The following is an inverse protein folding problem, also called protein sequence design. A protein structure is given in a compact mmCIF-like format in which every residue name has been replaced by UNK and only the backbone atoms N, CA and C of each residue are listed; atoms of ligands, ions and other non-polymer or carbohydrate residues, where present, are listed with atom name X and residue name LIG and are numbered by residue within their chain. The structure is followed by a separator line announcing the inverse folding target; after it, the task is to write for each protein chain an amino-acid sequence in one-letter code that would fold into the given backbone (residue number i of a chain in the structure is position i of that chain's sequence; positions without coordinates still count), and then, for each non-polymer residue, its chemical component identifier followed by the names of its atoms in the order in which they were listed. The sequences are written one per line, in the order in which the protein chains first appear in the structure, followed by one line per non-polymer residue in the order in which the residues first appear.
data_IF_002170588046
#
_entry.id   IF_002170588046
#
_cell.length_a   1.000
_cell.length_b   1.000
_cell.length_c   1.000
_cell.angle_alpha   90.00
_cell.angle_beta   90.00
_cell.angle_gamma   90.00
#
_symmetry.space_group_name_H-M   'P 1'
#
loop_
_entity.id
_entity.type
_entity.pdbx_description
1 polymer ?
#
# COMPACT_ATOMS: atom_id res chain seq x y z
N UNK A 1 -8.51 -9.59 -0.36
CA UNK A 1 -7.82 -9.10 -1.14
C UNK A 1 -7.32 -9.59 -2.35
N UNK A 2 -6.64 -10.86 -1.61
CA UNK A 2 -6.11 -11.66 -2.74
C UNK A 2 -6.62 -12.39 -3.59
N UNK A 3 -7.76 -13.02 -3.18
CA UNK A 3 -8.05 -13.78 -4.35
C UNK A 3 -8.05 -12.90 -5.89
N UNK A 4 -8.33 -11.52 -5.35
CA UNK A 4 -8.35 -10.89 -6.84
C UNK A 4 -6.83 -10.46 -7.14
N UNK A 5 -5.91 -10.25 -6.34
CA UNK A 5 -4.71 -10.20 -6.71
C UNK A 5 -4.81 -11.46 -7.81
N UNK A 6 -4.65 -12.52 -6.62
CA UNK A 6 -4.32 -13.95 -8.02
C UNK A 6 -4.92 -13.78 -9.35
N UNK A 7 -6.10 -13.60 -9.67
CA UNK A 7 -7.00 -13.22 -11.08
C UNK A 7 -5.85 -12.06 -11.96
N UNK A 8 -5.47 -11.34 -11.21
CA UNK A 8 -5.11 -10.23 -11.61
C UNK A 8 -3.32 -11.16 -12.40
N UNK A 9 -2.84 -11.52 -11.36
CA UNK A 9 -1.67 -11.90 -11.84
C UNK A 9 -1.57 -13.12 -12.72
N UNK A 10 -2.69 -14.10 -12.88
CA UNK A 10 -2.69 -15.15 -13.88
C UNK A 10 -3.49 -14.19 -15.38
N UNK A 11 -3.91 -12.88 -15.36
CA UNK A 11 -4.38 -12.26 -16.41
C UNK A 11 -2.95 -11.33 -16.78
N UNK A 12 -2.14 -11.31 -16.25
CA UNK A 12 -0.53 -10.26 -16.73
C UNK A 12 -0.09 -11.45 -16.81
N UNK A 13 -0.09 -12.73 -17.72
CA UNK A 13 1.08 -13.78 -18.10
C UNK A 13 0.92 -13.71 -19.11
N UNK A 14 2.28 -13.71 -20.63
CA UNK A 14 3.37 -14.18 -20.16
C UNK A 14 4.32 -13.65 -20.24
N UNK A 15 4.64 -11.77 -20.23
CA UNK A 15 5.76 -11.20 -20.53
C UNK A 15 6.74 -10.35 -20.03
N UNK A 16 6.16 -9.89 -18.55
CA UNK A 16 7.14 -8.25 -17.91
C UNK A 16 7.10 -8.69 -16.46
N UNK A 17 6.30 -9.28 -15.99
CA UNK A 17 6.21 -8.91 -14.44
C UNK A 17 6.14 -10.37 -13.72
N UNK A 18 6.85 -10.43 -12.45
CA UNK A 18 7.10 -11.37 -11.17
C UNK A 18 5.81 -10.84 -10.12
N UNK A 19 5.06 -12.08 -9.68
CA UNK A 19 3.93 -11.37 -9.07
C UNK A 19 4.83 -12.20 -7.17
N UNK A 20 4.85 -11.16 -6.28
CA UNK A 20 5.19 -11.52 -5.09
C UNK A 20 4.28 -10.81 -3.80
N UNK A 21 3.82 -12.28 -2.90
CA UNK A 21 3.01 -11.83 -2.04
C UNK A 21 3.86 -11.56 -0.84
N UNK A 22 4.46 -10.56 0.05
CA UNK A 22 4.93 -10.28 1.43
C UNK A 22 4.09 -11.08 2.48
N UNK A 23 4.30 -12.45 2.78
CA UNK A 23 3.78 -13.06 4.06
C UNK A 23 4.16 -12.86 5.12
N UNK A 24 3.64 -12.92 6.10
CA UNK A 24 4.18 -13.07 7.78
C UNK A 24 4.40 -14.68 8.52
N UNK A 25 4.66 -14.85 8.98
CA UNK A 25 5.22 -16.38 9.36
C UNK A 25 3.82 -16.82 10.28
N UNK A 26 3.59 -15.72 11.45
CA UNK A 26 2.48 -15.39 12.08
C UNK A 26 1.06 -15.66 11.90
N UNK A 27 1.11 -15.70 10.73
CA UNK A 27 -0.32 -16.07 9.96
C UNK A 27 -0.54 -17.55 9.33
N UNK A 28 -2.15 -17.41 8.92
CA UNK A 28 -2.61 -19.26 8.60
C UNK A 28 -1.59 -19.65 7.80
N UNK A 29 -0.38 -20.72 8.15
CA UNK A 29 -0.01 -21.26 6.70
C UNK A 29 -0.61 -22.34 5.59
N UNK A 30 -1.36 -22.70 5.79
CA UNK A 30 -2.10 -23.16 4.68
C UNK A 30 -3.08 -22.43 3.78
N UNK A 31 -3.16 -21.32 4.21
CA UNK A 31 -3.75 -19.86 3.25
C UNK A 31 -2.84 -19.47 2.63
N UNK A 32 -1.63 -19.34 3.12
CA UNK A 32 -0.54 -19.12 1.72
C UNK A 32 0.12 -19.91 1.10
N UNK A 33 -0.12 -21.66 1.74
CA UNK A 33 0.31 -22.56 0.96
C UNK A 33 -0.60 -22.14 -0.59
N UNK A 34 -2.44 -21.83 -0.08
CA UNK A 34 -3.10 -21.98 -1.36
C UNK A 34 -2.83 -21.08 -2.55
N UNK A 35 -2.20 -20.14 -2.21
CA UNK A 35 -1.56 -18.83 -2.66
C UNK A 35 -0.30 -19.46 -3.63
N UNK A 36 0.51 -19.40 -2.60
CA UNK A 36 1.76 -20.40 -3.41
C UNK A 36 1.72 -21.61 -4.44
N UNK A 37 1.09 -22.21 -4.41
CA UNK A 37 0.82 -23.49 -5.04
C UNK A 37 -0.09 -22.92 -6.82
N UNK A 38 0.07 -21.70 -6.57
CA UNK A 38 -0.49 -20.69 -8.38
C UNK A 38 0.48 -20.58 -8.92
N UNK A 39 0.40 -20.81 -9.88
CA UNK A 39 1.98 -20.95 -11.14
C UNK A 39 1.54 -19.00 -11.22
N UNK A 40 3.11 -18.96 -10.91
CA UNK A 40 3.42 -17.12 -11.20
C UNK A 40 3.37 -16.51 -10.25
N UNK A 41 2.78 -16.92 -8.66
CA UNK A 41 2.99 -16.23 -7.73
C UNK A 41 3.82 -16.94 -6.61
N UNK A 42 5.32 -15.73 -6.37
CA UNK A 42 5.91 -16.44 -5.18
C UNK A 42 5.65 -16.01 -3.71
N UNK A 43 6.22 -16.26 -2.80
CA UNK A 43 5.41 -15.65 -1.19
C UNK A 43 7.15 -15.86 -0.39
N UNK A 44 7.29 -14.31 -0.10
CA UNK A 44 8.23 -13.63 1.03
C UNK A 44 7.82 -14.09 2.24
N UNK A 45 8.64 -14.62 3.37
CA UNK A 45 8.40 -14.40 4.56
C UNK A 45 8.57 -13.53 5.46
N UNK A 46 8.29 -12.86 6.02
CA UNK A 46 9.15 -11.42 6.87
C UNK A 46 9.89 -10.70 6.52
N UNK A 47 10.37 -10.83 5.13
CA UNK A 47 11.32 -9.92 4.78
C UNK A 47 10.79 -8.82 3.40
N UNK A 48 9.92 -8.06 3.92
CA UNK A 48 9.04 -6.99 3.14
C UNK A 48 9.62 -6.30 2.56
N UNK A 49 10.71 -6.17 3.35
CA UNK A 49 11.72 -4.16 3.12
C UNK A 49 12.56 -4.98 2.04
N UNK A 50 13.05 -6.14 1.78
CA UNK A 50 13.74 -6.28 1.17
C UNK A 50 13.22 -6.52 -0.16
N UNK A 51 11.99 -7.29 0.18
CA UNK A 51 11.05 -7.17 -1.42
C UNK A 51 10.57 -5.73 -1.72
N UNK A 52 10.13 -4.92 -0.99
CA UNK A 52 10.02 -3.56 -1.43
C UNK A 52 10.79 -2.77 -2.52
N UNK A 53 12.50 -3.01 -1.79
CA UNK A 53 13.53 -2.25 -2.65
C UNK A 53 13.77 -2.50 -3.77
N UNK A 54 13.34 -3.95 -4.11
CA UNK A 54 13.37 -4.57 -5.67
C UNK A 54 11.81 -4.68 -6.40
N UNK A 55 10.80 -3.91 -5.70
CA UNK A 55 9.24 -4.07 -6.17
C UNK A 55 9.07 -3.32 -7.47
N UNK A 56 8.85 -3.14 -8.50
CA UNK A 56 8.53 -2.17 -9.08
C UNK A 56 7.23 -1.63 -9.03
N UNK A 57 6.40 -1.82 -8.83
CA UNK A 57 5.26 -1.25 -8.08
C UNK A 57 4.27 -2.64 -7.38
N UNK A 58 3.04 -1.78 -6.35
CA UNK A 58 2.76 -2.96 -5.15
C UNK A 58 1.50 -2.70 -5.25
N UNK A 59 0.78 -3.69 -4.63
CA UNK A 59 -0.87 -3.66 -4.30
C UNK A 59 -0.62 -3.17 -2.91
N UNK A 60 -1.48 -2.69 -2.18
CA UNK A 60 -1.30 -2.53 -0.80
C UNK A 60 -2.43 -2.04 0.36
N UNK A 61 -2.87 -2.85 1.08
CA UNK A 61 -4.24 -2.58 1.83
C UNK A 61 -3.89 -1.18 2.35
N UNK A 62 -5.44 -0.62 2.71
CA UNK A 62 -5.10 0.71 3.87
C UNK A 62 -4.10 0.14 5.62
N UNK A 63 -3.13 1.03 5.64
CA UNK A 63 -2.87 1.12 6.68
C UNK A 63 -1.11 1.85 6.46
N UNK A 64 -0.38 1.34 7.53
CA UNK A 64 0.91 1.84 7.99
C UNK A 64 2.20 1.17 6.45
N UNK A 65 2.06 0.03 5.86
CA UNK A 65 2.35 -0.51 4.62
C UNK A 65 2.57 0.45 3.43
N UNK A 66 1.46 1.47 3.75
CA UNK A 66 0.82 2.59 2.38
C UNK A 66 2.26 3.24 2.56
N UNK A 67 2.57 4.04 3.75
CA UNK A 67 3.43 4.74 3.95
C UNK A 67 4.82 3.85 3.75
N UNK A 68 4.98 2.48 4.47
CA UNK A 68 7.01 2.49 4.08
C UNK A 68 7.12 1.83 2.86
N UNK A 69 5.56 1.38 2.03
CA UNK A 69 5.81 1.09 0.62
C UNK A 69 6.44 2.76 -0.28
N UNK A 70 6.00 3.71 -0.01
CA UNK A 70 6.10 5.17 -0.44
C UNK A 70 7.48 5.52 -0.22
N UNK A 71 8.16 5.37 0.89
CA UNK A 71 9.26 5.46 1.59
C UNK A 71 10.34 4.56 0.88
N UNK A 72 10.02 3.45 0.18
CA UNK A 72 10.98 2.69 -0.96
C UNK A 72 10.79 3.59 -2.15
N UNK A 73 10.05 3.91 -2.17
CA UNK A 73 9.88 4.77 -3.58
C UNK A 73 8.87 3.79 -4.40
N UNK A 74 8.13 2.97 -4.32
CA UNK A 74 7.51 1.57 -4.78
C UNK A 74 6.02 2.60 -5.21
N UNK A 75 5.86 2.45 -6.75
CA UNK A 75 4.45 3.20 -6.69
C UNK A 75 3.22 2.08 -6.25
N UNK A 76 2.40 2.59 -6.08
CA UNK A 76 1.25 1.72 -5.33
C UNK A 76 0.24 2.19 -5.88
N UNK A 77 -1.09 0.83 -6.24
CA UNK A 77 -2.38 1.23 -5.73
C UNK A 77 -2.96 0.65 -4.23
N UNK A 78 -3.78 1.63 -3.46
CA UNK A 78 -4.24 0.99 -1.89
C UNK A 78 -5.84 0.50 -2.54
N UNK A 79 -5.74 -0.72 -1.72
CA UNK A 79 -7.03 -1.71 -1.62
C UNK A 79 -7.73 -1.79 -0.78
N UNK A 80 -9.17 -1.83 -0.38
CA UNK A 80 -9.69 -2.37 1.15
C UNK A 80 -10.65 -2.44 0.66
N UNK A 81 -11.05 -3.75 1.37
CA UNK A 81 -12.78 -4.50 1.22
C UNK A 81 -13.18 -4.85 2.73
N UNK A 82 -13.51 -3.81 3.19
CA UNK A 82 -14.05 -3.62 4.77
C UNK A 82 -15.43 -4.17 4.67
N UNK A 83 -16.32 -4.34 5.93
CA UNK A 83 -17.76 -4.34 6.21
C UNK A 83 -18.29 -3.17 5.27
N UNK A 84 -19.16 -3.23 4.73
CA UNK A 84 -20.11 -2.08 4.02
C UNK A 84 -20.45 -0.79 5.17
N UNK A 85 -21.05 -1.90 6.09
CA UNK A 85 -22.04 -0.78 6.73
C UNK A 85 -20.76 -0.27 8.05
N UNK A 86 -19.75 -0.70 8.21
CA UNK A 86 -19.04 -0.24 9.29
C UNK A 86 -18.11 0.99 8.34
N UNK A 87 -17.58 0.78 7.08
CA UNK A 87 -17.50 1.64 6.76
C UNK A 87 -18.22 3.29 6.31
N UNK A 88 -19.58 2.72 6.17
CA UNK A 88 -20.09 4.09 5.76
C UNK A 88 -20.75 4.75 7.13
N UNK A 89 -20.32 4.09 8.35
CA UNK A 89 -20.44 5.07 9.88
C UNK A 89 -19.08 5.69 9.71
N UNK A 90 -18.06 4.57 9.84
CA UNK A 90 -16.59 5.52 9.66
C UNK A 90 -16.30 7.17 8.41
N UNK A 91 -17.25 6.63 7.49
CA UNK A 91 -16.97 7.99 6.56
C UNK A 91 -17.93 8.91 6.97
N UNK A 92 -19.31 8.79 7.73
CA UNK A 92 -20.30 9.61 8.55
C UNK A 92 -19.37 10.86 9.71
N UNK A 93 -18.77 9.96 10.14
CA UNK A 93 -18.39 9.96 11.63
C UNK A 93 -16.92 10.76 11.56
N UNK A 94 -16.34 10.14 10.68
CA UNK A 94 -15.07 11.01 10.58
C UNK A 94 -14.46 11.94 8.80
N UNK A 95 -14.46 13.06 9.19
CA UNK A 95 -13.98 14.39 8.08
C UNK A 95 -13.06 13.67 7.50
N UNK A 96 -12.31 12.89 7.34
CA UNK A 96 -11.44 12.19 6.63
C UNK A 96 -11.18 12.24 5.20
N UNK A 97 -10.96 12.87 4.06
CA UNK A 97 -11.24 12.58 3.10
C UNK A 97 -10.34 11.07 2.02
N UNK A 98 -9.46 10.67 2.69
CA UNK A 98 -8.76 9.78 1.97
C UNK A 98 -8.56 8.51 3.70
N UNK A 99 -8.08 7.01 2.99
CA UNK A 99 -8.06 6.22 4.12
C UNK A 99 -6.63 5.94 3.84
N UNK A 100 -5.53 6.13 2.71
CA UNK A 100 -4.41 5.71 3.23
C UNK A 100 -3.44 6.97 3.41
N UNK A 101 -2.73 6.37 4.27
CA UNK A 101 -1.76 7.67 5.30
C UNK A 101 -1.21 8.04 4.55
N UNK A 102 -0.60 7.78 3.00
CA UNK A 102 -0.07 8.65 1.88
C UNK A 102 -0.80 9.70 1.63
N UNK A 103 -2.36 9.69 1.07
CA UNK A 103 -3.25 10.73 0.95
C UNK A 103 -3.51 11.58 1.75
N UNK A 104 -3.55 11.08 3.10
CA UNK A 104 -3.88 11.95 4.11
C UNK A 104 -2.51 13.01 4.42
N UNK A 105 -1.75 12.41 4.34
CA UNK A 105 -0.66 13.56 4.47
C UNK A 105 -0.47 14.12 3.14
N UNK A 106 -0.60 14.26 2.19
CA UNK A 106 -0.57 14.50 0.46
C UNK A 106 -1.08 15.89 0.82
N UNK A 107 -2.85 14.98 1.65
CA UNK A 107 -4.16 16.19 1.67
C UNK A 107 -4.39 16.23 -0.08
N UNK A 108 -3.88 15.21 -0.80
CA UNK A 108 -4.53 15.04 -2.34
C UNK A 108 -4.65 13.34 -2.84
N UNK A 109 -5.15 13.02 -3.36
CA UNK A 109 -5.25 11.26 -4.19
C UNK A 109 -4.20 11.52 -4.65
N UNK A 110 -2.60 10.97 -4.07
CA UNK A 110 -0.73 10.97 -4.74
C UNK A 110 -1.17 9.48 -5.23
N UNK A 111 -2.03 8.85 -4.39
CA UNK A 111 -2.07 7.44 -4.82
C UNK A 111 -3.39 6.85 -4.99
N UNK A 112 -4.20 5.84 -6.02
CA UNK A 112 -5.08 5.44 -6.33
C UNK A 112 -5.38 4.60 -5.16
N UNK A 113 -6.58 5.04 -4.29
CA UNK A 113 -7.63 4.19 -3.56
C UNK A 113 -8.77 3.71 -4.54
N UNK A 114 -8.64 1.93 -4.28
CA UNK A 114 -9.69 1.34 -4.74
C UNK A 114 -10.42 1.03 -3.63
N UNK A 115 -11.35 1.40 -3.24
CA UNK A 115 -12.70 1.28 -2.15
C UNK A 115 -13.85 0.01 -2.38
N UNK A 116 -14.11 -0.61 -1.48
CA UNK A 116 -15.28 -1.17 -1.32
C UNK A 116 -15.67 -1.58 -3.23
N UNK A 117 -16.92 -1.19 -3.66
CA UNK A 117 -17.50 -1.44 -5.06
C UNK A 117 -16.52 -1.17 -6.04
N UNK A 118 -15.33 -0.23 -5.55
CA UNK A 118 -14.64 -0.15 -6.53
C UNK A 118 -13.39 -1.09 -6.71
N UNK A 119 -13.17 -1.92 -5.96
CA UNK A 119 -12.25 -2.80 -5.49
C UNK A 119 -12.61 -3.77 -6.43
N UNK A 120 -12.41 -4.08 -7.88
CA UNK A 120 -12.94 -5.15 -9.01
C UNK A 120 -11.21 -5.10 -9.44
N UNK A 121 -11.17 -6.33 -10.08
CA UNK A 121 -10.07 -7.02 -11.00
C UNK A 121 -10.20 -6.04 -11.99
N UNK A 122 -11.31 -5.47 -12.77
CA UNK A 122 -10.95 -4.49 -13.67
C UNK A 122 -10.52 -3.30 -14.00
N UNK A 123 -10.63 -2.39 -12.33
CA UNK A 123 -10.30 -1.22 -11.91
C UNK A 123 -8.91 -1.46 -11.20
N UNK A 124 -8.61 -2.70 -10.76
CA UNK A 124 -6.99 -2.76 -10.23
C UNK A 124 -6.32 -3.23 -11.58
N UNK A 125 -6.75 -3.74 -12.74
CA UNK A 125 -5.97 -4.15 -13.77
C UNK A 125 -5.46 -2.63 -14.09
N UNK A 126 -6.53 -1.82 -14.90
CA UNK A 126 -6.35 -0.43 -15.16
C UNK A 126 -5.62 0.54 -14.38
N UNK A 127 -5.36 0.37 -13.03
CA UNK A 127 -4.79 1.00 -12.37
C UNK A 127 -3.35 0.72 -12.08
N UNK A 128 -2.97 -0.51 -12.07
CA UNK A 128 -1.92 -1.28 -11.88
C UNK A 128 -1.08 -0.79 -13.50
N UNK A 129 -1.71 -0.64 -14.73
CA UNK A 129 -1.12 -0.52 -16.08
C UNK A 129 -0.05 0.66 -15.87
N UNK A 130 -1.34 2.08 -15.30
CA UNK A 130 -0.95 3.06 -14.87
C UNK A 130 0.36 3.54 -14.01
N UNK A 131 0.52 2.72 -13.74
CA UNK A 131 1.79 3.02 -12.60
C UNK A 131 3.14 1.74 -12.79
N UNK A 132 2.91 0.91 -13.37
CA UNK A 132 3.92 -0.02 -14.59
C UNK A 132 4.37 -0.03 -16.07
N UNK A 133 3.16 0.32 -16.67
CA UNK A 133 3.60 0.58 -17.83
C UNK A 133 3.28 2.06 -18.41
N UNK A 134 2.75 2.84 -18.05
CA UNK A 134 2.39 4.39 -18.39
C UNK A 134 3.34 5.25 -17.27
N UNK A 135 4.41 5.86 -18.21
CA UNK A 135 4.98 6.67 -17.43
C UNK A 135 4.81 7.64 -16.21
N UNK A 136 3.74 8.57 -17.16
CA UNK A 136 2.87 9.50 -16.54
C UNK A 136 2.31 9.32 -15.11
N UNK A 137 1.63 8.64 -15.03
CA UNK A 137 0.62 8.10 -13.67
C UNK A 137 2.01 7.84 -12.70
N UNK A 138 3.00 7.11 -12.99
CA UNK A 138 4.34 6.43 -12.29
C UNK A 138 5.13 7.76 -12.16
N UNK A 139 5.65 8.57 -12.41
CA UNK A 139 6.07 9.93 -12.22
C UNK A 139 5.12 10.75 -11.50
N UNK A 140 4.16 11.26 -11.01
CA UNK A 140 3.42 11.55 -11.07
C UNK A 140 3.06 10.85 -8.92
N UNK A 141 3.28 9.68 -9.12
CA UNK A 141 3.10 9.14 -8.03
C UNK A 141 4.76 9.69 -7.14
N UNK A 142 5.90 9.18 -7.61
CA UNK A 142 7.31 9.10 -7.27
C UNK A 142 7.31 11.11 -6.98
N UNK A 143 6.59 12.16 -8.14
CA UNK A 143 6.60 13.37 -7.28
C UNK A 143 6.16 13.59 -6.11
N UNK A 144 5.24 12.96 -6.07
CA UNK A 144 4.21 12.63 -4.69
C UNK A 144 4.89 12.71 -3.75
N UNK A 145 5.73 11.84 -3.76
CA UNK A 145 6.52 10.84 -2.47
C UNK A 145 7.28 11.65 -2.21
N UNK A 146 8.32 12.72 -2.60
CA UNK A 146 9.51 13.36 -2.34
C UNK A 146 8.72 14.61 -1.45
N UNK A 147 7.79 15.07 -1.86
CA UNK A 147 6.80 16.32 -1.06
C UNK A 147 6.37 15.71 -0.07
N UNK A 148 5.85 14.14 -0.02
CA UNK A 148 5.09 13.72 1.52
C UNK A 148 6.30 13.39 2.35
N UNK A 149 7.80 12.77 1.53
CA UNK A 149 9.16 12.51 2.43
C UNK A 149 8.91 14.10 2.65
N UNK A 150 9.51 15.06 2.43
CA UNK A 150 9.80 16.58 3.01
C UNK A 150 8.75 16.81 4.24
N UNK A 151 7.34 16.39 3.94
CA UNK A 151 6.29 16.79 5.30
C UNK A 151 6.58 15.82 6.45
N UNK A 152 7.24 14.38 6.45
CA UNK A 152 7.12 13.55 7.83
C UNK A 152 8.15 13.93 7.81
N UNK A 153 9.18 14.48 7.71
CA UNK A 153 10.47 15.06 7.95
C UNK A 153 11.50 13.70 8.35
N UNK A 154 13.05 14.19 9.08
CA UNK A 154 13.64 13.30 8.89
C UNK A 154 13.90 12.17 10.49
N UNK A 155 14.52 11.08 10.90
CA UNK A 155 13.93 9.91 12.06
C UNK A 155 14.47 11.19 13.19
N UNK A 156 13.87 10.36 14.14
CA UNK A 156 13.72 10.85 15.80
C UNK A 156 12.53 11.25 16.15
N UNK A 157 11.60 10.95 15.40
CA UNK A 157 10.29 11.32 16.21
C UNK A 157 10.11 10.57 17.52
N UNK A 158 10.67 9.68 18.07
CA UNK A 158 10.16 9.15 19.47
C UNK A 158 11.41 10.28 20.68
N UNK A 159 12.53 10.21 19.82
CA UNK A 159 13.35 11.44 20.49
C UNK A 159 13.12 12.79 20.91
N UNK A 160 12.38 13.28 20.24
CA UNK A 160 11.80 14.56 19.88
C UNK A 160 10.51 14.72 20.74
N UNK A 161 9.49 13.45 21.19
CA UNK A 161 8.38 13.39 21.76
C UNK A 161 9.30 13.15 23.25
N UNK A 162 10.21 12.05 23.45
CA UNK A 162 10.65 11.92 24.48
C UNK A 162 11.40 13.23 25.43
N UNK A 163 11.59 14.03 24.50
CA UNK A 163 12.41 15.60 25.00
C UNK A 163 10.92 16.85 25.49
N UNK A 164 10.37 16.50 24.53
CA UNK A 164 8.68 17.02 25.34
C UNK A 164 8.32 16.40 26.10
N UNK A 165 7.97 15.47 26.20
CA UNK A 165 7.57 15.05 27.85
C UNK A 165 8.12 15.13 28.92
N UNK A 166 9.73 15.00 28.71
CA UNK A 166 10.57 15.53 29.89
C UNK A 166 10.51 17.31 30.11
N UNK A 167 10.13 17.94 29.01
CA UNK A 167 9.96 18.91 29.28
C UNK A 167 8.74 19.86 30.41
N UNK A 168 7.73 19.06 29.38
CA UNK A 168 6.65 19.29 30.05
C UNK A 168 6.34 18.95 31.46
N UNK A 169 6.95 18.06 32.07
CA UNK A 169 7.07 17.16 33.45
C UNK A 169 7.97 18.08 34.57
N UNK A 170 8.90 18.94 33.84
CA UNK A 170 9.65 20.25 34.30
C UNK A 170 9.20 21.59 34.71
N UNK A 171 8.05 21.73 33.91
CA UNK A 171 7.02 22.83 34.05
C UNK A 171 6.19 23.02 34.86
#
# INVERSE_FOLDING_TARGET
NLGIFREVASAYYPFSFEFVVAGVSNFDYEFYEKIGQQKNIKIVYDDTYNLLSVAHAAIVASGTATLETMLFNVPQVVCYRGNWLSYQIFKRVIKIPFVSLVNIIADKMAVKELLQYNYTIENLKVELKKITLNNTQRNHQLTDYKAIKEKIGNKGASEKTANLIVKYLKN
#
